data_IF_252531822436
#
_entry.id   IF_252531822436
#
_cell.length_a   1.000
_cell.length_b   1.000
_cell.length_c   1.000
_cell.angle_alpha   90.00
_cell.angle_beta   90.00
_cell.angle_gamma   90.00
#
_symmetry.space_group_name_H-M   'P 1'
#
loop_
_entity.id
_entity.type
_entity.pdbx_description
1 polymer ?
#
# COMPACT_ATOMS: atom_id res chain seq x y z
N UNK A 1 -7.18 10.16 0.81
CA UNK A 1 -5.52 10.59 0.85
C UNK A 1 -5.52 9.48 2.39
N UNK A 2 -5.44 8.08 1.96
CA UNK A 2 -4.86 7.00 2.99
C UNK A 2 -3.77 7.19 3.56
N UNK A 3 -3.79 7.72 4.86
CA UNK A 3 -2.76 7.20 5.76
C UNK A 3 -2.02 5.73 5.67
N UNK A 4 -0.89 5.92 4.91
CA UNK A 4 -0.25 4.84 5.00
C UNK A 4 1.36 4.51 5.41
N UNK A 5 1.78 3.19 5.63
CA UNK A 5 3.45 3.37 6.03
C UNK A 5 3.96 2.74 4.91
N UNK A 6 5.11 3.42 4.40
CA UNK A 6 6.09 2.19 2.92
C UNK A 6 7.05 1.67 3.32
N UNK A 7 7.31 0.30 3.15
CA UNK A 7 7.89 -0.58 3.79
C UNK A 7 8.75 -0.89 2.13
N UNK A 8 10.11 -0.86 2.22
CA UNK A 8 10.85 -0.93 1.18
C UNK A 8 11.36 -2.87 1.42
N UNK A 9 11.16 -3.26 0.48
CA UNK A 9 11.93 -5.00 0.62
C UNK A 9 12.58 -5.77 -0.65
N UNK A 10 13.22 -6.42 -0.76
CA UNK A 10 13.50 -7.39 -1.55
C UNK A 10 12.01 -8.02 -2.93
N UNK A 11 11.37 -7.35 -2.49
CA UNK A 11 10.20 -7.71 -3.39
C UNK A 11 10.13 -7.11 -5.08
N UNK A 12 9.61 -8.30 -5.98
CA UNK A 12 9.82 -7.97 -7.08
C UNK A 12 8.22 -6.73 -7.57
N UNK A 13 7.25 -7.58 -7.27
CA UNK A 13 6.39 -6.17 -6.97
C UNK A 13 5.29 -5.44 -5.89
N UNK A 14 4.72 -4.40 -5.73
CA UNK A 14 4.28 -3.62 -4.79
C UNK A 14 2.78 -4.13 -4.33
N UNK A 15 2.55 -4.53 -3.17
CA UNK A 15 1.19 -4.45 -3.07
C UNK A 15 0.90 -3.68 -1.55
N UNK A 16 -0.65 -3.72 -1.45
CA UNK A 16 -1.06 -2.92 0.30
C UNK A 16 -1.12 -4.38 0.55
N UNK A 17 -0.86 -4.40 1.94
CA UNK A 17 -0.82 -5.16 3.40
C UNK A 17 -1.55 -4.30 4.16
N UNK A 18 -2.87 -4.87 4.86
CA UNK A 18 -3.97 -4.24 5.25
C UNK A 18 -3.88 -5.24 7.04
N UNK A 19 -3.34 -4.55 7.99
CA UNK A 19 -3.02 -5.26 9.50
C UNK A 19 -4.17 -4.80 10.14
N UNK A 20 -4.51 -5.62 10.94
CA UNK A 20 -5.41 -6.37 11.97
C UNK A 20 -6.46 -5.22 12.69
N UNK A 21 -5.38 -3.81 12.89
CA UNK A 21 -5.70 -2.82 13.05
C UNK A 21 -6.23 -2.04 12.38
N UNK A 22 -6.44 -2.25 11.27
CA UNK A 22 -7.14 -1.55 9.96
C UNK A 22 -5.52 -0.42 9.42
N UNK A 23 -4.05 -0.71 10.04
CA UNK A 23 -3.24 0.08 9.00
C UNK A 23 -2.97 -0.56 8.07
N UNK A 24 -2.67 0.30 7.12
CA UNK A 24 -2.07 0.14 5.48
C UNK A 24 -0.89 0.45 5.60
N UNK A 25 0.05 -0.65 4.81
CA UNK A 25 1.42 -0.99 4.58
C UNK A 25 1.38 -1.36 3.52
N UNK A 26 2.47 -0.33 2.51
CA UNK A 26 2.88 -0.47 1.16
C UNK A 26 3.87 -1.47 0.88
N UNK A 27 4.13 -2.25 0.77
CA UNK A 27 5.14 -3.12 0.75
C UNK A 27 5.69 -2.82 -0.53
N UNK A 28 6.59 -2.00 -1.23
CA UNK A 28 7.23 -2.09 -2.20
C UNK A 28 8.79 -2.45 -2.89
N UNK A 29 9.22 -2.51 -4.08
CA UNK A 29 10.70 -3.24 -4.17
C UNK A 29 11.31 -1.94 -3.73
N UNK A 30 12.54 -2.13 -3.56
CA UNK A 30 13.83 -1.46 -2.85
C UNK A 30 13.77 0.45 -4.25
N UNK A 31 14.12 -0.30 -5.02
CA UNK A 31 14.26 0.96 -6.14
C UNK A 31 13.35 1.42 -6.86
N UNK A 32 11.88 1.05 -5.55
CA UNK A 32 10.48 1.96 -6.66
C UNK A 32 10.40 3.39 -5.96
N UNK A 33 10.35 4.34 -7.02
CA UNK A 33 10.18 5.70 -6.76
C UNK A 33 8.55 5.88 -5.66
N UNK A 34 8.82 6.75 -4.74
CA UNK A 34 7.81 7.14 -3.97
C UNK A 34 6.56 7.82 -4.96
N UNK A 35 6.75 8.31 -6.27
CA UNK A 35 5.84 8.87 -6.88
C UNK A 35 4.80 7.50 -7.61
N UNK A 36 5.71 6.45 -8.12
CA UNK A 36 5.08 5.18 -8.36
C UNK A 36 4.48 4.50 -7.40
N UNK A 37 4.66 4.62 -5.78
CA UNK A 37 3.95 4.13 -5.11
C UNK A 37 2.95 4.98 -4.47
N UNK A 38 2.76 6.19 -4.46
CA UNK A 38 1.62 7.13 -4.59
C UNK A 38 0.94 6.75 -5.41
N UNK A 39 1.08 6.59 -6.84
CA UNK A 39 0.22 6.37 -8.01
C UNK A 39 -0.60 4.97 -7.69
N UNK A 40 -0.01 4.10 -7.41
CA UNK A 40 -0.76 2.83 -7.29
C UNK A 40 -1.24 2.60 -5.43
N UNK A 41 -1.16 3.28 -4.95
CA UNK A 41 -2.16 3.73 -4.03
C UNK A 41 -3.54 4.63 -4.31
N UNK A 42 -3.23 5.43 -5.34
CA UNK A 42 -4.31 6.30 -5.88
C UNK A 42 -4.65 5.44 -6.67
N UNK A 43 -4.58 4.84 -7.62
CA UNK A 43 -5.53 3.48 -8.20
C UNK A 43 -6.07 2.52 -7.87
N UNK A 44 -5.34 2.10 -6.48
CA UNK A 44 -5.97 0.95 -5.71
C UNK A 44 -6.94 1.45 -4.34
N UNK A 45 -6.86 2.99 -4.26
CA UNK A 45 -7.81 3.53 -2.84
C UNK A 45 -8.92 3.07 -2.82
N UNK A 46 -9.63 2.89 -3.89
CA UNK A 46 -11.20 2.50 -3.84
C UNK A 46 -11.14 0.83 -2.80
N UNK A 47 -10.58 0.10 -3.52
CA UNK A 47 -10.00 -1.20 -3.00
C UNK A 47 -9.84 -1.63 -1.81
N UNK A 48 -8.57 -0.70 -1.37
CA UNK A 48 -7.65 -0.45 0.10
C UNK A 48 -8.77 0.04 1.11
N UNK A 49 -9.57 0.97 0.49
CA UNK A 49 -10.64 1.29 1.77
C UNK A 49 -12.03 0.27 2.04
N UNK A 50 -12.29 -0.79 0.92
CA UNK A 50 -13.20 -1.59 1.17
C UNK A 50 -12.84 -3.27 2.21
N UNK A 51 -11.12 -3.15 1.76
CA UNK A 51 -10.19 -4.16 2.32
C UNK A 51 -10.77 -3.49 3.93
N UNK A 52 -10.12 -2.93 4.11
CA UNK A 52 -10.42 -1.89 5.46
C UNK A 52 -11.08 -2.09 6.32
N UNK A 53 -12.40 -2.04 5.17
CA UNK A 53 -14.06 -2.13 5.51
C UNK A 53 -14.47 -4.01 6.36
N UNK A 54 -13.94 -4.69 5.38
CA UNK A 54 -14.31 -6.12 5.59
C UNK A 54 -13.53 -6.57 6.55
N UNK A 55 -12.70 -5.57 7.64
CA UNK A 55 -11.85 -6.77 8.65
C UNK A 55 -12.28 -6.44 9.93
#
# INVERSE_FOLDING_TARGET
>A
MTDFTVIYSKRRTICAEIGPDGSVKIRAPQNMRKRDIQEFVRMNEARIVRARQKQ
#
